data_IF_969444707833
#
_entry.id   IF_969444707833
#
_cell.length_a   1.000
_cell.length_b   1.000
_cell.length_c   1.000
_cell.angle_alpha   90.00
_cell.angle_beta   90.00
_cell.angle_gamma   90.00
#
_symmetry.space_group_name_H-M   'P 1'
#
loop_
_entity.id
_entity.type
_entity.pdbx_description
1 polymer ?
#
# COMPACT_ATOMS: atom_id res chain seq x y z
N UNK A 1 0.60 65.39 -12.45
CA UNK A 1 -0.42 64.66 -12.20
C UNK A 1 -1.07 63.80 -10.80
N UNK A 2 -2.12 63.92 -10.64
CA UNK A 2 -2.45 63.35 -9.18
C UNK A 2 -2.46 62.08 -9.54
N UNK A 3 -2.35 61.59 -7.73
CA UNK A 3 -3.21 60.34 -7.58
C UNK A 3 -4.93 60.17 -7.47
N UNK A 4 -4.51 58.70 -8.33
CA UNK A 4 -5.95 57.82 -8.23
C UNK A 4 -5.24 56.58 -8.85
N UNK A 5 -5.06 55.54 -8.10
CA UNK A 5 -5.98 54.37 -7.35
C UNK A 5 -5.18 53.55 -6.35
N UNK A 6 -5.02 54.01 -4.94
CA UNK A 6 -6.08 53.22 -3.99
C UNK A 6 -6.01 52.01 -3.83
N UNK A 7 -5.53 51.07 -3.81
CA UNK A 7 -4.60 49.95 -3.15
C UNK A 7 -6.16 49.55 -2.53
N UNK A 8 -6.35 48.61 -2.91
CA UNK A 8 -7.38 46.88 -2.40
C UNK A 8 -6.97 47.11 -1.10
N UNK A 9 -6.75 47.42 -0.22
CA UNK A 9 -6.65 47.13 1.29
C UNK A 9 -7.31 48.21 1.83
N UNK A 10 -8.68 47.42 2.54
CA UNK A 10 -9.43 48.13 4.10
C UNK A 10 -10.53 47.52 3.49
N UNK A 11 -10.93 45.97 4.41
CA UNK A 11 -10.98 45.33 5.71
C UNK A 11 -13.09 45.16 5.59
N UNK A 12 -12.95 43.96 5.90
CA UNK A 12 -13.19 43.11 6.67
C UNK A 12 -15.07 43.44 7.16
N UNK A 13 -15.58 41.97 6.99
CA UNK A 13 -16.36 42.12 8.59
C UNK A 13 -16.25 40.34 8.97
N UNK A 14 -16.48 40.23 9.93
CA UNK A 14 -15.82 38.91 10.42
C UNK A 14 -17.62 38.19 11.00
N UNK A 15 -17.66 36.74 11.10
CA UNK A 15 -18.86 36.15 11.38
C UNK A 15 -20.16 36.21 10.51
N UNK A 16 -20.38 35.30 9.98
CA UNK A 16 -21.73 34.89 9.18
C UNK A 16 -21.49 33.03 9.71
N UNK A 17 -21.99 33.02 10.53
CA UNK A 17 -23.20 31.39 10.65
C UNK A 17 -23.27 30.25 9.42
N UNK A 18 -22.11 29.58 9.09
CA UNK A 18 -22.48 28.41 8.65
C UNK A 18 -21.53 27.63 9.85
N UNK A 19 -22.61 27.08 10.06
CA UNK A 19 -23.31 26.25 10.98
C UNK A 19 -23.19 24.95 9.90
N UNK A 20 -22.94 24.63 8.83
CA UNK A 20 -22.87 23.64 8.21
C UNK A 20 -22.20 22.42 8.99
N UNK A 21 -23.33 21.60 9.87
CA UNK A 21 -23.19 20.20 9.57
C UNK A 21 -22.56 19.41 8.40
N UNK A 22 -21.04 19.37 8.20
CA UNK A 22 -20.98 18.89 7.33
C UNK A 22 -20.70 17.41 7.59
N UNK A 23 -21.98 16.84 6.61
CA UNK A 23 -22.50 15.63 7.10
C UNK A 23 -21.11 14.23 6.51
N UNK A 24 -19.94 14.96 6.34
CA UNK A 24 -18.65 14.34 6.06
C UNK A 24 -17.80 13.55 7.06
N UNK A 25 -18.75 13.15 8.10
CA UNK A 25 -17.83 11.71 9.19
C UNK A 25 -17.91 10.76 8.40
N UNK A 26 -16.88 10.98 7.04
CA UNK A 26 -16.35 9.95 6.64
C UNK A 26 -15.21 9.97 6.08
N UNK A 27 -14.45 10.91 6.25
CA UNK A 27 -13.22 11.33 5.77
C UNK A 27 -11.94 10.71 6.67
N UNK A 28 -12.11 9.87 7.65
CA UNK A 28 -10.83 9.20 8.41
C UNK A 28 -10.84 7.76 7.43
N UNK A 29 -11.45 7.01 6.74
CA UNK A 29 -11.10 5.91 6.51
C UNK A 29 -10.69 6.06 4.55
N UNK A 30 -10.98 6.97 4.11
CA UNK A 30 -10.71 7.23 2.97
C UNK A 30 -8.97 7.40 2.04
N UNK A 31 -7.89 7.30 3.39
CA UNK A 31 -6.70 7.86 2.85
C UNK A 31 -5.75 6.91 3.18
N UNK A 32 -6.18 5.85 4.28
CA UNK A 32 -5.28 4.56 4.09
C UNK A 32 -5.39 3.22 2.83
N UNK A 33 -6.05 4.07 1.92
CA UNK A 33 -6.66 2.80 0.74
C UNK A 33 -5.68 2.39 -0.14
N UNK A 34 -4.54 3.56 -0.18
CA UNK A 34 -3.62 3.16 -1.24
C UNK A 34 -1.98 1.95 -0.57
N UNK A 35 -2.22 1.79 0.53
CA UNK A 35 -0.84 1.26 1.30
C UNK A 35 -1.61 -0.05 1.93
N UNK A 36 -2.28 0.17 2.87
CA UNK A 36 -2.74 -0.75 4.15
C UNK A 36 -3.05 -2.12 3.43
N UNK A 37 -3.85 -2.37 2.35
CA UNK A 37 -3.98 -3.78 1.65
C UNK A 37 -2.52 -4.70 1.34
N UNK A 38 -1.67 -4.01 0.75
CA UNK A 38 -0.14 -4.30 0.60
C UNK A 38 0.57 -4.84 1.73
N UNK A 39 0.23 -4.30 2.73
CA UNK A 39 1.12 -4.61 4.26
C UNK A 39 0.51 -5.68 4.78
N UNK A 40 -0.90 -5.65 4.48
CA UNK A 40 -2.33 -6.94 4.83
C UNK A 40 -1.22 -8.10 4.17
N UNK A 41 -1.49 -8.35 2.90
CA UNK A 41 -0.77 -9.28 2.00
C UNK A 41 0.47 -9.65 2.37
N UNK A 42 1.50 -9.01 2.92
CA UNK A 42 2.78 -9.04 2.82
C UNK A 42 2.84 -9.86 3.77
N UNK A 43 2.24 -9.21 5.02
CA UNK A 43 1.82 -9.81 6.83
C UNK A 43 1.34 -11.56 6.61
N UNK A 44 0.86 -11.95 6.12
CA UNK A 44 -0.48 -13.09 5.63
C UNK A 44 0.69 -13.69 4.84
N UNK A 45 1.26 -13.12 3.94
CA UNK A 45 1.93 -13.93 3.20
C UNK A 45 3.52 -14.68 3.83
N UNK A 46 3.84 -14.11 4.83
CA UNK A 46 4.97 -14.42 5.83
C UNK A 46 4.13 -15.31 6.43
N UNK A 47 3.40 -15.11 7.13
CA UNK A 47 2.79 -16.22 8.24
C UNK A 47 2.30 -17.25 7.26
N UNK A 48 1.64 -16.85 6.32
CA UNK A 48 0.74 -18.61 5.79
C UNK A 48 2.27 -19.42 5.20
N UNK A 49 3.45 -18.56 4.38
CA UNK A 49 4.54 -19.15 4.29
C UNK A 49 5.26 -20.14 5.20
N UNK A 50 4.85 -19.84 6.47
CA UNK A 50 6.01 -19.86 7.77
C UNK A 50 4.76 -21.82 8.28
N UNK A 51 3.39 -20.86 8.14
CA UNK A 51 2.62 -22.03 8.65
C UNK A 51 2.28 -23.36 7.50
N UNK A 52 2.57 -22.80 6.22
CA UNK A 52 2.54 -24.09 5.39
C UNK A 52 3.45 -24.64 5.40
N UNK A 53 5.13 -24.03 5.55
CA UNK A 53 6.36 -24.94 5.59
C UNK A 53 5.76 -25.68 7.25
N UNK A 54 5.65 -25.17 8.44
CA UNK A 54 5.37 -26.17 9.34
C UNK A 54 4.91 -27.55 9.38
N UNK A 55 3.34 -27.42 8.40
CA UNK A 55 2.48 -28.04 8.04
C UNK A 55 3.20 -29.09 7.20
N UNK A 56 4.15 -28.57 6.65
CA UNK A 56 4.81 -29.75 5.46
C UNK A 56 6.16 -30.70 6.41
N UNK A 57 6.57 -29.59 6.94
CA UNK A 57 7.65 -30.28 7.79
C UNK A 57 7.09 -31.30 8.72
N UNK A 58 6.13 -31.74 9.52
CA UNK A 58 5.75 -32.55 10.85
C UNK A 58 5.06 -33.34 9.64
N UNK A 59 3.69 -33.27 9.04
CA UNK A 59 3.25 -33.99 8.22
C UNK A 59 3.72 -34.55 7.05
N UNK A 60 4.18 -34.21 6.28
CA UNK A 60 4.17 -34.70 5.10
C UNK A 60 5.71 -34.99 4.92
N UNK A 61 6.96 -34.37 5.57
CA UNK A 61 8.05 -34.94 4.66
C UNK A 61 8.83 -36.11 5.95
N UNK A 62 7.93 -36.44 6.63
CA UNK A 62 8.01 -38.10 6.71
C UNK A 62 8.21 -39.15 6.14
N UNK A 63 6.67 -39.38 4.68
CA UNK A 63 6.84 -39.71 3.39
C UNK A 63 7.54 -39.47 2.15
N UNK A 64 8.71 -38.53 2.10
CA UNK A 64 9.27 -37.85 1.05
C UNK A 64 10.35 -37.93 1.24
N UNK A 65 11.63 -38.05 0.48
CA UNK A 65 13.21 -38.48 0.08
C UNK A 65 13.41 -36.76 1.00
N UNK A 66 15.02 -37.07 1.66
CA UNK A 66 15.65 -35.48 1.42
C UNK A 66 15.42 -34.65 0.39
N UNK A 67 15.44 -35.20 -0.50
CA UNK A 67 15.62 -34.24 -1.68
C UNK A 67 14.32 -33.74 -2.55
N UNK A 68 13.25 -34.43 -2.15
CA UNK A 68 11.99 -33.82 -2.38
C UNK A 68 11.30 -32.80 -1.06
N UNK A 69 11.73 -33.20 0.15
CA UNK A 69 11.59 -32.25 1.04
C UNK A 69 12.18 -30.76 0.93
N UNK A 70 13.36 -31.03 0.03
CA UNK A 70 14.22 -29.26 -0.28
C UNK A 70 13.23 -28.80 -1.07
N UNK A 71 12.63 -29.86 -2.27
CA UNK A 71 12.45 -29.58 -3.38
C UNK A 71 11.03 -28.18 -2.93
N UNK A 72 10.12 -29.02 -2.02
CA UNK A 72 8.86 -28.33 -1.41
C UNK A 72 9.29 -27.18 -0.85
N UNK A 73 10.64 -27.14 -0.15
CA UNK A 73 10.48 -25.57 0.45
C UNK A 73 11.27 -24.62 -0.23
N UNK A 74 11.77 -24.77 -1.64
CA UNK A 74 11.80 -24.04 -2.72
C UNK A 74 10.60 -24.12 -2.99
N UNK A 75 10.03 -24.48 -3.27
CA UNK A 75 8.25 -23.96 -3.58
C UNK A 75 7.73 -23.25 -3.16
N UNK A 76 8.01 -23.44 -1.31
CA UNK A 76 7.24 -22.61 -0.87
C UNK A 76 7.69 -21.15 -0.72
N UNK A 77 9.11 -20.97 -1.01
CA UNK A 77 10.23 -19.80 -1.16
C UNK A 77 9.44 -19.05 -2.21
N UNK A 78 9.60 -19.81 -3.16
CA UNK A 78 9.22 -19.33 -4.62
C UNK A 78 7.97 -19.16 -4.64
N UNK A 79 6.81 -19.64 -3.91
CA UNK A 79 5.46 -18.93 -3.94
C UNK A 79 5.72 -17.38 -3.30
N UNK A 80 6.08 -17.67 -2.38
CA UNK A 80 6.66 -16.50 -1.00
C UNK A 80 7.08 -15.33 -2.21
N UNK A 81 8.10 -15.45 -2.89
CA UNK A 81 8.54 -14.32 -3.78
C UNK A 81 7.59 -13.74 -5.02
N UNK A 82 6.92 -15.19 -5.76
CA UNK A 82 5.88 -14.35 -6.25
C UNK A 82 4.62 -13.77 -6.22
N UNK A 83 4.37 -13.86 -5.01
CA UNK A 83 3.32 -12.78 -4.16
C UNK A 83 3.90 -11.62 -3.83
N UNK A 84 5.10 -11.57 -3.32
CA UNK A 84 5.34 -10.43 -3.11
C UNK A 84 6.38 -9.44 -4.79
N UNK A 85 6.82 -10.14 -5.15
CA UNK A 85 6.86 -9.31 -6.52
C UNK A 85 5.52 -8.94 -7.25
N UNK A 86 4.63 -9.61 -7.60
CA UNK A 86 3.29 -9.73 -8.39
C UNK A 86 2.95 -8.22 -7.17
N UNK A 87 2.66 -8.28 -5.88
CA UNK A 87 2.28 -7.12 -5.25
C UNK A 87 2.69 -6.02 -4.63
N UNK A 88 3.98 -5.74 -5.60
CA UNK A 88 4.84 -4.27 -5.60
C UNK A 88 4.89 -4.10 -7.16
N UNK A 89 5.06 -5.16 -7.92
CA UNK A 89 5.65 -5.01 -9.57
C UNK A 89 4.51 -4.08 -10.07
N UNK A 90 3.41 -3.62 -10.00
CA UNK A 90 2.89 -2.94 -10.44
C UNK A 90 2.87 -1.22 -9.97
N UNK A 91 3.44 -0.67 -8.74
CA UNK A 91 3.68 -0.10 -8.18
C UNK A 91 5.41 0.60 -8.79
N UNK A 92 6.45 -0.17 -8.97
CA UNK A 92 7.71 -0.50 -9.75
C UNK A 92 7.69 0.20 -11.14
N UNK A 93 6.55 -0.75 -12.10
CA UNK A 93 6.67 -0.09 -13.17
C UNK A 93 6.22 1.35 -13.61
N UNK A 94 5.17 2.01 -12.45
CA UNK A 94 4.54 3.28 -12.46
C UNK A 94 5.87 4.31 -11.78
N UNK A 95 6.91 3.52 -11.52
CA UNK A 95 7.53 4.89 -10.96
C UNK A 95 8.89 4.72 -12.33
N UNK A 96 9.15 4.06 -13.35
CA UNK A 96 9.93 3.82 -14.31
C UNK A 96 9.56 4.98 -15.04
N UNK A 97 7.97 4.92 -15.65
CA UNK A 97 7.66 5.99 -16.21
C UNK A 97 7.51 7.34 -15.75
N UNK A 98 7.56 7.85 -14.47
CA UNK A 98 7.98 9.16 -14.42
C UNK A 98 9.46 9.44 -14.42
N UNK A 99 10.63 8.77 -14.46
CA UNK A 99 11.49 9.00 -14.90
C UNK A 99 11.88 9.06 -16.38
N UNK A 100 11.25 8.63 -17.07
CA UNK A 100 11.09 8.59 -18.85
C UNK A 100 10.71 9.75 -19.46
N UNK A 101 9.47 10.71 -18.54
CA UNK A 101 8.59 11.87 -18.66
C UNK A 101 9.45 13.14 -18.47
N UNK A 102 10.53 13.11 -17.66
CA UNK A 102 12.01 14.03 -17.25
C UNK A 102 13.41 14.41 -18.15
N UNK A 103 12.74 13.71 -18.86
CA UNK A 103 14.48 13.05 -20.55
C UNK A 103 13.57 13.86 -21.42
#
# INVERSE_FOLDING_TARGET
MTSLLSNKRLRHSPLHDDAGIDSNVNTTTERAEGMGWRVAVSIVTLFGSIIAAIIWLFFYAGNFNAYQNIAVIFVIILAFIAIMGATWAPWGMKQGTWWERKK
#
